data_IF_403064651609
#
_entry.id   IF_403064651609
#
_cell.length_a   1.000
_cell.length_b   1.000
_cell.length_c   1.000
_cell.angle_alpha   90.00
_cell.angle_beta   90.00
_cell.angle_gamma   90.00
#
_symmetry.space_group_name_H-M   'P 1'
#
loop_
_entity.id
_entity.type
_entity.pdbx_description
1 polymer ?
#
# COMPACT_ATOMS: atom_id res chain seq x y z
N UNK A 1 -3.37 -3.12 -13.42
CA UNK A 1 -2.49 -3.78 -12.51
C UNK A 1 -1.65 -2.91 -12.79
N UNK A 2 -1.12 -1.74 -11.82
CA UNK A 2 -0.15 -1.12 -11.39
C UNK A 2 0.96 -1.38 -11.14
N UNK A 3 0.68 -3.04 -10.14
CA UNK A 3 1.87 -3.44 -9.68
C UNK A 3 2.37 -4.41 -10.68
N UNK A 4 1.91 -4.87 -11.36
CA UNK A 4 2.83 -5.44 -12.82
C UNK A 4 3.58 -4.41 -13.40
N UNK A 5 3.02 -3.20 -14.04
CA UNK A 5 4.34 -2.52 -14.85
C UNK A 5 4.78 -1.96 -14.03
N UNK A 6 4.03 -1.63 -12.44
CA UNK A 6 5.53 -1.64 -11.68
C UNK A 6 7.04 -2.59 -11.51
N UNK A 7 6.35 -3.88 -11.25
CA UNK A 7 7.32 -4.61 -11.10
C UNK A 7 8.19 -4.88 -13.00
N UNK A 8 7.42 -4.60 -13.94
CA UNK A 8 8.11 -4.73 -15.50
C UNK A 8 9.30 -3.61 -15.53
N UNK A 9 9.11 -2.62 -14.99
CA UNK A 9 9.82 -1.60 -14.96
C UNK A 9 10.98 -1.57 -13.99
N UNK A 10 10.80 -2.12 -13.39
CA UNK A 10 12.36 -2.61 -12.28
C UNK A 10 13.02 -3.92 -13.14
N UNK A 11 12.36 -4.37 -13.80
CA UNK A 11 13.27 -5.60 -14.11
C UNK A 11 13.69 -5.26 -15.24
N UNK A 12 12.89 -4.34 -16.22
CA UNK A 12 13.59 -4.01 -17.35
C UNK A 12 14.61 -2.96 -17.06
N UNK A 13 14.69 -2.71 -15.94
CA UNK A 13 15.74 -0.82 -15.77
C UNK A 13 16.42 -2.06 -14.43
N UNK A 14 16.66 -3.16 -14.22
CA UNK A 14 17.48 -3.54 -12.88
C UNK A 14 17.47 -1.89 -11.86
N UNK A 15 16.19 -1.50 -11.53
CA UNK A 15 16.40 -0.26 -10.70
C UNK A 15 15.27 -0.22 -9.53
N UNK A 16 15.31 0.55 -8.18
CA UNK A 16 13.86 0.02 -7.76
C UNK A 16 13.43 -0.99 -6.92
N UNK A 17 14.07 -2.35 -7.51
CA UNK A 17 13.78 -3.80 -6.48
C UNK A 17 15.15 -4.00 -6.12
N UNK A 18 15.70 -4.99 -5.02
CA UNK A 18 16.85 -5.30 -4.28
C UNK A 18 17.21 -7.00 -5.42
N UNK A 19 17.82 -6.94 -5.77
CA UNK A 19 19.18 -8.46 -6.55
C UNK A 19 19.21 -9.18 -5.76
N UNK A 20 19.09 -9.16 -4.11
CA UNK A 20 19.30 -10.56 -3.82
C UNK A 20 17.68 -10.94 -4.05
N UNK A 21 17.38 -12.17 -4.04
CA UNK A 21 15.90 -12.87 -4.31
C UNK A 21 14.72 -12.72 -3.27
N UNK A 22 15.54 -13.17 -2.07
CA UNK A 22 14.88 -12.98 -0.90
C UNK A 22 14.29 -11.23 -0.21
N UNK A 23 15.14 -10.34 -0.38
CA UNK A 23 14.45 -9.05 -0.70
C UNK A 23 13.69 -8.93 -1.34
N UNK A 24 13.55 -9.43 -3.06
CA UNK A 24 13.29 -9.35 -4.14
C UNK A 24 11.69 -9.66 -3.46
N UNK A 25 11.55 -10.69 -3.20
CA UNK A 25 10.25 -11.54 -2.98
C UNK A 25 9.60 -10.62 -1.54
N UNK A 26 10.18 -10.17 -0.81
CA UNK A 26 9.68 -9.58 0.45
C UNK A 26 9.13 -8.50 -0.18
N UNK A 27 9.70 -7.64 -1.11
CA UNK A 27 9.52 -6.23 -1.87
C UNK A 27 7.95 -6.69 -2.63
N UNK A 28 8.26 -7.60 -3.28
CA UNK A 28 7.15 -7.79 -4.26
C UNK A 28 5.79 -7.97 -2.80
N UNK A 29 6.15 -8.91 -1.69
CA UNK A 29 4.90 -8.80 -0.72
C UNK A 29 4.25 -7.80 -0.16
N UNK A 30 5.23 -6.42 -0.26
CA UNK A 30 4.55 -5.40 0.22
C UNK A 30 3.85 -4.42 -1.19
N UNK A 31 4.25 -4.69 -2.57
CA UNK A 31 3.49 -4.30 -3.53
C UNK A 31 2.56 -4.61 -3.32
N UNK A 32 1.92 -6.22 -3.39
CA UNK A 32 0.49 -6.86 -2.82
C UNK A 32 -0.35 -6.43 -2.07
N UNK A 33 0.39 -6.22 -0.86
CA UNK A 33 0.18 -5.69 0.32
C UNK A 33 -0.62 -4.24 0.11
N UNK A 34 -0.35 -3.17 -0.96
CA UNK A 34 -0.46 -2.69 -1.12
C UNK A 34 -1.62 -2.77 -2.68
N UNK A 35 -1.58 -3.17 -3.48
CA UNK A 35 -2.57 -3.38 -4.48
C UNK A 35 -3.91 -4.54 -3.59
N UNK A 36 -3.93 -5.47 -2.66
CA UNK A 36 -4.66 -5.79 -2.43
C UNK A 36 -5.23 -5.28 -0.52
N UNK A 37 -4.23 -4.72 -0.26
CA UNK A 37 -5.10 -3.76 0.64
C UNK A 37 -5.52 -2.32 1.26
N UNK A 38 -4.09 -1.65 0.98
CA UNK A 38 -4.02 -0.20 0.76
C UNK A 38 -5.00 0.66 0.06
N UNK A 39 -4.59 0.08 -1.33
CA UNK A 39 -5.32 0.65 -2.26
C UNK A 39 -6.68 0.59 -1.96
N UNK A 40 -7.23 -0.55 -2.14
CA UNK A 40 -8.62 -0.88 -2.20
C UNK A 40 -9.49 -0.10 -1.02
N UNK A 41 -9.25 -0.63 0.24
CA UNK A 41 -9.57 -0.27 1.51
C UNK A 41 -10.10 1.51 1.63
N UNK A 42 -8.47 1.78 1.37
CA UNK A 42 -8.81 3.45 1.01
C UNK A 42 -9.65 4.40 0.25
N UNK A 43 -9.91 3.71 -0.74
CA UNK A 43 -10.87 3.74 -2.19
C UNK A 43 -12.15 3.74 -1.27
N UNK A 44 -12.31 2.67 -0.69
CA UNK A 44 -13.78 2.00 -0.19
C UNK A 44 -14.07 3.63 1.35
N UNK A 45 -13.14 4.07 2.07
CA UNK A 45 -12.85 4.86 3.08
C UNK A 45 -13.26 6.37 1.98
N UNK A 46 -12.70 6.54 1.43
CA UNK A 46 -13.04 7.53 0.78
C UNK A 46 -14.49 7.75 0.06
N UNK A 47 -14.81 6.58 -0.57
CA UNK A 47 -16.22 6.66 -0.92
C UNK A 47 -16.96 6.48 0.15
N UNK A 48 -17.13 6.33 0.96
CA UNK A 48 -18.40 6.11 2.35
C UNK A 48 -18.14 7.27 3.19
N UNK A 49 -16.46 8.14 2.86
CA UNK A 49 -16.34 9.37 3.38
C UNK A 49 -16.52 10.57 2.99
N UNK A 50 -16.25 10.70 1.41
CA UNK A 50 -16.19 11.80 0.61
C UNK A 50 -16.81 12.00 0.07
N UNK A 51 -17.19 10.79 -1.38
CA UNK A 51 -17.82 10.83 -2.30
C UNK A 51 -19.37 10.33 -1.82
N UNK A 52 -20.40 9.80 -2.89
CA UNK A 52 -21.60 9.63 -2.58
C UNK A 52 -21.81 8.89 -1.52
N UNK A 53 -21.25 7.61 -1.14
CA UNK A 53 -21.24 6.56 -0.09
C UNK A 53 -21.59 8.09 1.47
N UNK A 54 -20.92 8.87 1.15
CA UNK A 54 -21.07 9.93 3.06
C UNK A 54 -23.02 10.17 3.26
N UNK A 55 -23.50 9.83 2.06
CA UNK A 55 -24.92 10.67 2.10
C UNK A 55 -26.04 9.33 2.23
N UNK A 56 -24.97 8.01 2.74
CA UNK A 56 -25.68 6.87 3.43
C UNK A 56 -25.81 7.22 4.66
N UNK A 57 -26.77 7.01 5.32
CA UNK A 57 -27.45 7.26 6.83
C UNK A 57 -27.00 6.42 8.08
N UNK A 58 -27.01 5.17 7.42
CA UNK A 58 -26.02 4.47 8.04
C UNK A 58 -24.43 3.83 8.05
N UNK A 59 -24.25 4.19 8.92
CA UNK A 59 -22.23 4.77 9.20
C UNK A 59 -21.59 3.56 9.49
N UNK A 60 -21.96 2.20 9.64
CA UNK A 60 -21.86 1.09 9.62
C UNK A 60 -20.70 0.93 8.41
N UNK A 61 -20.99 0.90 7.55
CA UNK A 61 -19.71 0.54 6.32
C UNK A 61 -18.71 1.48 6.36
N UNK A 62 -18.86 3.07 6.87
CA UNK A 62 -17.70 4.01 6.96
C UNK A 62 -16.91 3.46 8.02
N UNK A 63 -18.00 3.06 9.19
CA UNK A 63 -16.88 2.74 10.17
C UNK A 63 -15.98 1.24 10.14
N UNK A 64 -16.56 0.43 9.58
CA UNK A 64 -16.11 -0.61 8.98
C UNK A 64 -14.32 -0.34 8.20
N UNK A 65 -14.40 0.75 7.28
CA UNK A 65 -13.47 1.06 6.41
C UNK A 65 -12.55 2.04 7.30
N UNK A 66 -13.10 2.36 8.15
CA UNK A 66 -12.19 3.78 8.84
C UNK A 66 -11.57 2.85 9.80
N UNK A 67 -11.68 1.66 10.67
CA UNK A 67 -11.31 0.92 11.69
C UNK A 67 -10.37 0.10 10.58
N UNK A 68 -10.45 -0.56 9.43
CA UNK A 68 -9.55 -1.21 8.43
C UNK A 68 -8.28 -0.38 7.94
N UNK A 69 -8.96 0.62 7.63
CA UNK A 69 -7.50 1.95 7.21
C UNK A 69 -6.57 2.31 8.25
N UNK A 70 -7.12 2.14 9.42
CA UNK A 70 -6.51 2.48 10.48
C UNK A 70 -5.65 1.54 10.90
N UNK A 71 -5.83 -0.13 11.22
CA UNK A 71 -5.24 -1.50 11.07
C UNK A 71 -3.90 -1.31 10.35
N UNK A 72 -4.46 -0.85 8.84
CA UNK A 72 -3.42 -1.24 7.79
C UNK A 72 -2.36 -0.24 8.21
N UNK A 73 -2.60 0.99 8.37
CA UNK A 73 -1.70 2.29 9.07
C UNK A 73 -0.71 1.94 10.15
N UNK A 74 -1.37 1.37 10.83
CA UNK A 74 -0.80 0.67 12.54
C UNK A 74 0.47 -0.44 11.89
N UNK A 75 0.30 -1.60 10.79
CA UNK A 75 1.06 -2.21 10.15
C UNK A 75 2.34 -1.80 9.33
N UNK A 76 1.96 0.03 8.36
CA UNK A 76 3.20 0.38 8.14
C UNK A 76 4.02 1.32 9.10
N UNK A 77 3.21 2.07 10.16
CA UNK A 77 3.75 2.39 11.18
C UNK A 77 4.85 1.06 11.83
N UNK A 78 4.17 0.21 11.84
CA UNK A 78 4.98 -0.85 12.97
C UNK A 78 6.51 -1.26 11.56
N UNK A 79 6.25 -1.59 10.87
CA UNK A 79 7.06 -1.81 9.40
C UNK A 79 8.47 -0.66 9.65
N UNK A 80 7.91 0.77 9.51
CA UNK A 80 8.81 1.91 8.97
C UNK A 80 9.25 2.03 10.33
N UNK A 81 9.10 1.64 11.34
CA UNK A 81 9.83 1.96 12.90
C UNK A 81 11.40 1.74 12.61
N UNK A 82 12.19 2.32 13.02
CA UNK A 82 13.37 2.18 12.37
C UNK A 82 13.98 1.94 11.05
N UNK A 83 13.21 2.32 10.13
CA UNK A 83 13.86 1.89 8.94
C UNK A 83 13.52 3.35 8.27
N UNK A 84 13.81 3.58 6.83
CA UNK A 84 13.75 4.71 6.12
C UNK A 84 12.89 4.66 5.16
N UNK A 85 12.75 3.14 5.10
CA UNK A 85 11.62 3.20 3.27
C UNK A 85 11.42 1.50 4.15
N UNK A 86 10.58 0.82 3.28
CA UNK A 86 9.87 -0.41 3.75
C UNK A 86 10.53 -1.48 3.64
N UNK A 87 11.72 -1.39 2.89
CA UNK A 87 12.75 -2.24 2.85
C UNK A 87 14.16 -1.71 3.02
N UNK A 88 13.94 -1.37 4.86
CA UNK A 88 15.41 -0.91 5.01
C UNK A 88 15.87 0.82 4.77
N UNK A 89 17.11 0.68 3.99
CA UNK A 89 17.63 1.61 3.49
C UNK A 89 17.24 1.80 1.91
N UNK A 90 17.01 0.90 1.10
CA UNK A 90 16.66 0.58 0.30
C UNK A 90 15.30 1.46 -0.19
N UNK A 91 15.17 2.58 -1.17
CA UNK A 91 13.78 2.97 -1.86
C UNK A 91 13.24 1.92 -2.58
N UNK A 92 12.26 1.23 -2.85
CA UNK A 92 11.33 0.49 -4.08
C UNK A 92 10.34 0.66 -4.68
N UNK A 93 10.39 -0.25 -5.48
CA UNK A 93 8.52 -0.31 -6.02
C UNK A 93 7.33 -0.07 -4.99
N UNK A 94 7.87 -1.09 -3.96
CA UNK A 94 6.79 -1.41 -2.74
C UNK A 94 6.42 0.47 -2.44
N UNK A 95 7.63 0.98 -2.24
CA UNK A 95 7.46 2.50 -1.65
C UNK A 95 6.55 3.48 -2.69
N UNK A 96 6.91 3.08 -3.72
CA UNK A 96 6.39 4.45 -5.24
C UNK A 96 4.72 3.50 -5.16
N UNK A 97 4.79 2.26 -4.90
CA UNK A 97 3.15 2.04 -4.77
C UNK A 97 2.64 2.86 -3.95
N UNK A 98 2.91 2.69 -2.70
CA UNK A 98 1.88 3.81 -1.28
C UNK A 98 2.14 4.99 -1.21
N UNK A 99 2.86 5.59 -1.48
CA UNK A 99 2.74 7.18 -1.35
C UNK A 99 1.79 7.73 -1.79
N UNK A 100 1.41 7.62 -2.70
CA UNK A 100 0.42 8.41 -3.46
C UNK A 100 -0.76 7.80 -2.82
N UNK A 101 -1.13 7.16 -1.85
CA UNK A 101 -2.43 6.77 -0.83
C UNK A 101 -2.25 7.00 0.75
N UNK A 102 -1.21 7.17 0.91
CA UNK A 102 -1.16 7.68 1.94
C UNK A 102 -1.24 9.13 2.67
#
# INVERSE_FOLDING_TARGET
ESGAILLYLADKTGKLIPADPARRYETIQWVFFQMAAIGPIFGQVGFFHKFAGREIADKRPLERYRDESRRLIGVLETRLKGRKWIMDDDYTVADVSMLGWV
#
